data_IF_697991393396
#
_entry.id   IF_697991393396
#
_cell.length_a   1.000
_cell.length_b   1.000
_cell.length_c   1.000
_cell.angle_alpha   90.00
_cell.angle_beta   90.00
_cell.angle_gamma   90.00
#
_symmetry.space_group_name_H-M   'P 1'
#
loop_
_entity.id
_entity.type
_entity.pdbx_description
1 polymer ?
#
# COMPACT_ATOMS: atom_id res chain seq x y z
N UNK A 1 3.52 2.43 27.01
CA UNK A 1 3.17 3.31 25.56
C UNK A 1 1.48 2.97 25.39
N UNK A 2 1.32 4.33 25.50
CA UNK A 2 -0.35 4.79 25.21
C UNK A 2 0.43 5.40 23.87
N UNK A 3 -0.82 5.14 22.95
CA UNK A 3 -0.56 5.98 21.65
C UNK A 3 0.08 5.84 20.61
N UNK A 4 1.22 4.56 20.46
CA UNK A 4 1.65 4.15 19.41
C UNK A 4 0.52 3.76 18.29
N UNK A 5 1.07 3.86 17.12
CA UNK A 5 0.47 3.80 16.17
C UNK A 5 1.36 2.58 14.95
N UNK A 6 0.68 1.64 14.31
CA UNK A 6 1.04 0.70 13.40
C UNK A 6 1.01 1.15 12.36
N UNK A 7 2.36 1.07 11.09
CA UNK A 7 2.47 1.45 10.05
C UNK A 7 2.91 0.31 9.08
N UNK A 8 2.12 -0.09 7.86
CA UNK A 8 2.86 -1.54 7.58
C UNK A 8 4.08 -0.84 6.50
N UNK A 9 4.44 0.29 5.71
CA UNK A 9 5.05 0.83 5.07
C UNK A 9 5.77 2.09 5.78
N UNK A 10 6.70 2.49 5.49
CA UNK A 10 7.16 3.76 5.30
C UNK A 10 7.87 4.22 4.07
N UNK A 11 7.71 4.78 2.85
CA UNK A 11 8.76 4.12 1.75
C UNK A 11 9.23 5.57 1.18
N UNK A 12 10.20 5.43 0.89
CA UNK A 12 11.55 6.37 0.85
C UNK A 12 12.34 6.95 -0.13
N UNK A 13 11.24 7.32 -1.03
CA UNK A 13 11.10 7.61 -2.74
C UNK A 13 11.53 8.81 -2.57
N UNK A 14 12.20 9.79 -3.06
CA UNK A 14 13.10 10.91 -2.65
C UNK A 14 13.02 12.10 -3.74
N UNK A 15 12.96 11.45 -5.31
CA UNK A 15 13.10 11.84 -5.99
C UNK A 15 12.03 11.56 -7.36
N UNK A 16 10.79 12.22 -7.81
CA UNK A 16 10.16 11.50 -8.80
C UNK A 16 10.81 10.93 -10.13
N UNK A 17 12.33 10.90 -10.38
CA UNK A 17 12.36 10.26 -11.61
C UNK A 17 13.18 8.64 -10.96
N UNK A 18 13.30 8.78 -9.92
CA UNK A 18 13.12 7.17 -9.21
C UNK A 18 12.52 6.41 -9.58
N UNK A 19 12.14 5.25 -10.20
CA UNK A 19 11.79 4.27 -10.62
C UNK A 19 11.30 3.37 -9.32
N UNK A 20 11.36 3.50 -7.72
CA UNK A 20 11.29 2.82 -6.86
C UNK A 20 9.76 2.90 -6.64
N UNK A 21 9.55 2.03 -5.54
CA UNK A 21 8.40 1.71 -5.01
C UNK A 21 8.18 0.51 -3.89
N UNK A 22 7.05 0.62 -2.96
CA UNK A 22 6.53 -0.45 -2.75
C UNK A 22 4.87 -1.03 -3.17
N UNK A 23 4.65 -2.19 -3.95
CA UNK A 23 4.00 -2.80 -4.53
C UNK A 23 3.84 -4.22 -3.91
N UNK A 24 2.30 -4.18 -2.96
CA UNK A 24 1.73 -5.32 -2.39
C UNK A 24 0.46 -5.47 -2.86
N UNK A 25 0.59 -6.84 -3.75
CA UNK A 25 -0.07 -7.39 -4.81
C UNK A 25 -0.78 -8.54 -4.17
N UNK A 26 -1.97 -9.22 -4.54
CA UNK A 26 -2.57 -10.49 -3.84
C UNK A 26 -2.15 -10.81 -2.66
N UNK A 27 -2.05 -10.32 -1.72
CA UNK A 27 -1.98 -10.51 -0.23
C UNK A 27 -2.85 -10.59 0.38
N UNK A 28 -2.41 -11.03 1.74
CA UNK A 28 -3.30 -11.01 2.88
C UNK A 28 -2.68 -9.95 3.95
N UNK A 29 -3.69 -8.94 4.07
CA UNK A 29 -3.15 -8.38 5.53
C UNK A 29 -4.39 -8.91 6.72
N UNK A 30 -3.64 -9.06 7.50
CA UNK A 30 -4.16 -9.15 8.96
C UNK A 30 -3.46 -9.08 10.39
N UNK A 31 -4.39 -8.39 11.06
CA UNK A 31 -3.82 -8.43 12.28
C UNK A 31 -3.00 -9.55 12.88
N UNK A 32 -2.31 -9.36 13.62
CA UNK A 32 -1.68 -10.41 14.38
C UNK A 32 -2.60 -11.11 15.90
N UNK A 33 -2.61 -12.13 16.40
CA UNK A 33 -3.81 -12.96 17.42
C UNK A 33 -3.74 -11.92 18.64
N UNK A 34 -2.65 -11.40 18.95
CA UNK A 34 -2.63 -10.65 20.19
C UNK A 34 -2.78 -9.00 19.69
N UNK A 35 -2.66 -8.64 18.50
CA UNK A 35 -3.25 -7.36 18.08
C UNK A 35 -5.04 -6.87 18.04
N UNK A 36 -5.30 -8.47 17.28
CA UNK A 36 -6.66 -8.30 16.97
C UNK A 36 -7.90 -7.94 18.16
N UNK A 37 -7.82 -8.42 19.78
CA UNK A 37 -8.67 -7.76 20.45
C UNK A 37 -8.33 -6.50 21.03
N UNK A 38 -7.23 -5.66 20.42
CA UNK A 38 -6.47 -4.41 20.94
C UNK A 38 -6.65 -3.23 19.70
N UNK A 39 -7.18 -4.44 18.97
CA UNK A 39 -7.21 -3.08 17.28
C UNK A 39 -7.68 -1.74 17.41
N UNK A 40 -8.71 -1.50 18.25
CA UNK A 40 -8.88 -0.16 18.79
C UNK A 40 -8.16 0.69 19.32
N UNK A 41 -7.20 0.33 20.03
CA UNK A 41 -6.85 0.71 21.08
C UNK A 41 -4.99 1.36 19.90
N UNK A 42 -4.93 0.11 19.28
CA UNK A 42 -3.05 0.24 18.95
C UNK A 42 -3.84 0.85 16.80
N UNK A 43 -4.20 1.65 16.37
CA UNK A 43 -4.76 1.88 15.33
C UNK A 43 -3.87 1.80 14.18
N UNK A 44 -3.87 0.85 13.03
CA UNK A 44 -2.68 0.24 11.96
C UNK A 44 -3.35 0.87 10.85
N UNK A 45 -2.82 1.73 10.29
CA UNK A 45 -2.23 2.43 8.34
C UNK A 45 -1.64 1.42 8.06
N UNK A 46 -2.18 1.85 6.87
CA UNK A 46 -1.29 1.23 4.98
C UNK A 46 0.00 1.82 5.30
N UNK A 47 0.00 3.02 5.82
CA UNK A 47 1.71 3.72 5.69
C UNK A 47 1.70 4.71 6.10
N UNK A 48 2.97 5.28 5.71
CA UNK A 48 3.34 6.71 5.81
C UNK A 48 4.33 7.29 5.08
N UNK A 49 4.56 8.91 4.86
CA UNK A 49 5.19 9.15 3.64
C UNK A 49 6.73 9.03 4.23
N UNK A 50 7.82 8.41 4.56
CA UNK A 50 9.12 8.72 4.64
C UNK A 50 9.73 9.36 3.95
N UNK A 51 10.00 10.15 2.88
CA UNK A 51 10.34 10.72 2.10
C UNK A 51 9.34 11.78 1.09
N UNK A 52 9.35 12.69 0.39
CA UNK A 52 8.88 13.81 -0.10
C UNK A 52 8.05 13.12 -1.46
N UNK A 53 8.30 12.06 -2.24
CA UNK A 53 7.96 11.43 -2.88
C UNK A 53 7.42 9.86 -3.06
N UNK A 54 6.80 9.67 -1.90
CA UNK A 54 7.10 8.05 -1.56
C UNK A 54 5.99 7.42 -2.25
N UNK A 55 6.02 6.40 -2.47
CA UNK A 55 5.54 5.50 -3.44
C UNK A 55 5.01 4.24 -2.73
N UNK A 56 3.57 3.54 -2.81
CA UNK A 56 3.36 2.67 -2.49
C UNK A 56 1.52 2.52 -2.41
N UNK A 57 1.50 1.44 -3.18
CA UNK A 57 0.28 0.77 -3.86
C UNK A 57 -0.09 -0.40 -3.24
N UNK A 58 -1.23 -1.07 -3.15
CA UNK A 58 -2.35 -2.08 -2.47
C UNK A 58 -3.05 -2.76 -3.46
N UNK A 59 -2.67 -3.44 -3.84
CA UNK A 59 -3.73 -3.89 -5.43
C UNK A 59 -4.31 -5.95 -5.40
N UNK A 60 -5.57 -5.90 -5.41
CA UNK A 60 -6.18 -7.05 -5.23
C UNK A 60 -6.02 -7.96 -3.81
N UNK A 61 -5.44 -7.18 -3.19
CA UNK A 61 -5.26 -7.52 -1.56
C UNK A 61 -6.73 -7.94 -0.47
N UNK A 62 -6.55 -8.69 0.56
CA UNK A 62 -7.81 -9.47 1.17
C UNK A 62 -6.97 -7.82 2.27
N UNK A 63 -8.01 -6.77 2.95
CA UNK A 63 -7.89 -5.95 3.97
C UNK A 63 -8.72 -6.63 5.38
N UNK A 64 -8.35 -6.97 6.56
CA UNK A 64 -8.59 -7.47 7.56
C UNK A 64 -9.41 -5.52 8.78
N UNK A 65 -9.88 -5.93 9.50
CA UNK A 65 -11.02 -4.86 9.73
C UNK A 65 -10.19 -4.14 10.99
N UNK A 66 -8.76 -4.88 11.19
CA UNK A 66 -8.35 -3.59 11.82
C UNK A 66 -7.56 -2.25 10.95
N UNK A 67 -7.44 -2.31 10.14
CA UNK A 67 -6.72 -1.35 8.96
C UNK A 67 -8.03 -0.14 9.32
N UNK A 68 -7.24 1.09 9.66
CA UNK A 68 -8.30 2.30 10.46
C UNK A 68 -8.70 2.81 8.73
N UNK A 69 -10.12 3.08 8.70
CA UNK A 69 -10.69 3.94 7.70
C UNK A 69 -9.55 4.83 7.15
N UNK A 70 -9.09 5.58 7.85
CA UNK A 70 -8.24 6.67 7.28
C UNK A 70 -7.42 5.68 6.17
N UNK A 71 -6.70 5.04 6.37
CA UNK A 71 -6.04 4.50 5.87
C UNK A 71 -4.46 4.51 5.44
N UNK A 72 -3.99 6.15 5.42
CA UNK A 72 -3.11 6.59 5.40
C UNK A 72 -2.42 7.42 6.62
N UNK A 73 -1.26 7.56 7.02
CA UNK A 73 -0.82 8.12 8.18
C UNK A 73 -0.25 9.32 7.99
N UNK A 74 -0.08 10.82 8.25
CA UNK A 74 1.17 11.81 8.01
C UNK A 74 2.20 11.43 8.78
N UNK A 75 3.26 11.97 7.96
CA UNK A 75 4.71 11.72 8.45
C UNK A 75 4.71 12.89 9.44
N UNK A 76 4.74 14.18 9.06
CA UNK A 76 4.77 15.11 9.72
C UNK A 76 3.51 15.86 9.22
N UNK A 77 2.31 16.95 9.93
CA UNK A 77 1.94 17.73 8.85
C UNK A 77 1.15 17.30 7.70
N UNK A 78 1.57 18.18 6.56
CA UNK A 78 1.61 18.52 5.62
C UNK A 78 2.42 18.06 4.64
N UNK A 79 3.98 17.26 5.02
CA UNK A 79 4.83 17.08 4.23
C UNK A 79 4.06 15.79 3.35
N UNK A 80 4.89 16.01 2.38
CA UNK A 80 4.43 15.00 1.41
C UNK A 80 3.26 14.97 0.68
N UNK A 81 2.18 15.02 1.21
CA UNK A 81 1.18 14.67 0.93
C UNK A 81 0.55 15.11 -0.46
N UNK A 82 1.02 16.00 -1.31
CA UNK A 82 0.27 16.83 -2.40
C UNK A 82 1.19 15.82 -3.40
N UNK A 83 2.65 15.24 -3.09
CA UNK A 83 3.54 14.92 -4.02
C UNK A 83 3.95 13.30 -3.89
N UNK A 84 3.67 12.29 -2.69
CA UNK A 84 3.56 11.10 -2.23
C UNK A 84 2.82 10.55 -3.60
N UNK A 85 2.35 9.01 -3.83
CA UNK A 85 1.69 8.44 -4.99
C UNK A 85 1.19 7.17 -3.98
N UNK A 86 -0.04 7.38 -3.24
CA UNK A 86 -0.83 5.92 -2.65
C UNK A 86 -2.10 6.05 -3.35
N UNK A 87 -2.11 4.22 -3.99
CA UNK A 87 -3.09 3.96 -4.17
C UNK A 87 -3.65 2.49 -4.00
N UNK A 88 -4.97 2.34 -3.82
CA UNK A 88 -5.52 1.23 -3.61
C UNK A 88 -6.56 0.50 -4.66
N UNK A 89 -6.11 -0.22 -5.20
CA UNK A 89 -6.73 -1.05 -6.34
C UNK A 89 -7.39 -2.49 -6.13
N UNK A 90 -8.72 -2.40 -6.46
CA UNK A 90 -9.70 -3.64 -6.04
C UNK A 90 -9.46 -4.57 -5.11
N UNK A 91 -8.62 -3.98 -3.85
CA UNK A 91 -8.49 -3.99 -2.60
C UNK A 91 -9.96 -4.63 -2.39
N UNK A 92 -9.84 -6.05 -0.77
CA UNK A 92 -11.53 -6.44 -0.35
C UNK A 92 -11.26 -6.79 1.02
N UNK A 93 -12.29 -7.20 1.36
CA UNK A 93 -12.50 -6.89 2.87
C UNK A 93 -12.97 -6.17 3.76
N UNK A 94 -13.15 -6.46 5.14
CA UNK A 94 -13.62 -5.70 5.87
C UNK A 94 -12.67 -4.20 6.14
N UNK A 95 -11.64 -4.06 5.54
CA UNK A 95 -11.03 -3.27 6.06
C UNK A 95 -10.76 -2.02 4.68
N UNK A 96 -11.05 -2.54 3.64
CA UNK A 96 -10.76 -1.94 2.15
C UNK A 96 -11.53 -0.93 2.03
N UNK A 97 -12.61 -1.25 2.56
CA UNK A 97 -13.45 0.52 2.57
C UNK A 97 -12.52 1.90 2.25
N UNK A 98 -13.15 2.37 0.90
CA UNK A 98 -12.20 3.62 0.73
C UNK A 98 -13.45 5.32 1.03
N UNK A 99 -14.31 5.10 1.40
CA UNK A 99 -15.28 5.82 1.42
C UNK A 99 -14.73 7.00 2.68
N UNK A 100 -13.98 6.61 3.90
CA UNK A 100 -13.64 7.14 4.69
C UNK A 100 -11.63 7.79 4.53
N UNK A 101 -11.34 7.68 3.41
CA UNK A 101 -9.38 7.41 3.38
C UNK A 101 -9.37 9.10 3.56
N UNK A 102 -7.76 9.23 3.50
CA UNK A 102 -7.93 10.78 3.59
C UNK A 102 -7.99 11.07 1.88
N UNK A 103 -8.14 12.50 2.28
CA UNK A 103 -8.19 13.56 0.93
C UNK A 103 -7.17 14.11 0.32
N UNK A 104 -5.93 13.15 0.78
CA UNK A 104 -4.33 13.95 0.28
C UNK A 104 -4.61 14.29 -1.40
N UNK A 105 -3.90 15.15 -1.92
CA UNK A 105 -3.65 14.74 -3.16
C UNK A 105 -3.06 13.90 -3.78
N UNK A 106 -2.40 13.41 -3.16
CA UNK A 106 -1.59 12.11 -3.56
C UNK A 106 -1.63 10.82 -3.25
N UNK A 107 -3.05 10.56 -2.37
CA UNK A 107 -3.70 9.22 -2.20
C UNK A 107 -4.82 9.27 -3.68
N UNK A 108 -5.00 8.23 -3.70
CA UNK A 108 -5.92 7.91 -5.25
C UNK A 108 -6.91 6.55 -5.29
N UNK A 109 -7.77 5.83 -5.04
CA UNK A 109 -8.99 5.07 -5.72
C UNK A 109 -8.05 4.91 -7.16
N UNK A 110 -7.45 3.76 -7.33
CA UNK A 110 -7.03 3.34 -9.16
C UNK A 110 -8.18 2.47 -9.51
N UNK A 111 -8.74 3.11 -10.63
CA UNK A 111 -9.84 2.51 -11.48
C UNK A 111 -9.57 1.67 -12.70
N UNK A 112 -7.99 2.87 -13.09
CA UNK A 112 -7.50 1.97 -14.37
C UNK A 112 -6.71 1.00 -14.19
N UNK A 113 -6.69 0.05 -15.00
CA UNK A 113 -6.27 -1.11 -15.28
C UNK A 113 -4.87 -1.22 -15.92
N UNK A 114 -4.82 -0.15 -16.66
CA UNK A 114 -3.62 0.48 -16.82
C UNK A 114 -2.60 1.23 -15.97
N UNK A 115 -3.03 1.99 -15.43
CA UNK A 115 -2.59 2.29 -14.39
C UNK A 115 -1.90 1.50 -13.38
N UNK A 116 -3.04 0.52 -12.82
CA UNK A 116 -2.59 -0.73 -11.50
C UNK A 116 -1.58 -1.53 -12.47
N UNK A 117 -1.54 -1.69 -13.69
CA UNK A 117 -0.70 -2.81 -14.44
C UNK A 117 0.52 -1.88 -14.18
N UNK A 118 0.87 -1.18 -13.85
CA UNK A 118 2.28 -0.20 -13.54
C UNK A 118 3.02 -0.98 -12.38
N UNK A 119 2.04 -1.63 -11.47
CA UNK A 119 2.79 -2.39 -10.44
C UNK A 119 2.98 -3.31 -9.79
N UNK A 120 2.31 -3.83 -11.23
CA UNK A 120 2.70 -5.42 -11.62
C UNK A 120 4.16 -6.28 -11.37
N UNK A 121 4.57 -7.12 -11.55
CA UNK A 121 5.60 -8.01 -11.35
C UNK A 121 6.68 -7.49 -12.59
N UNK A 122 5.77 -7.77 -13.97
CA UNK A 122 6.17 -7.67 -15.50
C UNK A 122 6.39 -6.01 -15.33
N UNK A 123 5.80 -5.11 -14.97
CA UNK A 123 6.30 -3.58 -15.06
C UNK A 123 7.38 -3.16 -14.17
N UNK A 124 7.09 -3.45 -12.76
CA UNK A 124 7.40 -2.59 -12.07
C UNK A 124 8.79 -3.35 -11.78
N UNK A 125 9.27 -4.42 -11.76
CA UNK A 125 10.28 -4.92 -11.47
C UNK A 125 10.84 -6.12 -12.75
N UNK A 126 10.38 -5.70 -14.04
CA UNK A 126 10.60 -6.67 -15.08
C UNK A 126 10.90 -7.80 -14.89
N UNK A 127 9.97 -8.53 -14.20
CA UNK A 127 10.08 -9.98 -13.76
C UNK A 127 9.89 -10.76 -14.80
N UNK A 128 9.58 -10.96 -15.39
CA UNK A 128 9.25 -12.21 -16.52
C UNK A 128 10.46 -12.37 -17.48
N UNK A 129 11.55 -11.26 -16.93
CA UNK A 129 12.95 -11.67 -18.02
C UNK A 129 13.92 -12.43 -16.60
N UNK A 130 13.87 -12.65 -15.74
CA UNK A 130 14.61 -12.90 -14.61
C UNK A 130 13.74 -14.06 -14.05
N UNK A 131 13.10 -13.97 -13.30
CA UNK A 131 11.99 -14.93 -12.22
C UNK A 131 12.34 -16.28 -12.75
N UNK A 132 11.54 -16.44 -14.04
CA UNK A 132 11.53 -17.96 -14.28
C UNK A 132 12.89 -18.50 -14.58
N UNK A 133 14.24 -18.33 -14.09
CA UNK A 133 14.76 -19.09 -13.62
C UNK A 133 15.34 -19.18 -12.63
N UNK A 134 14.81 -18.88 -11.83
CA UNK A 134 14.44 -18.79 -10.29
C UNK A 134 13.53 -20.20 -9.98
N UNK A 135 12.99 -20.61 -10.65
CA UNK A 135 11.92 -22.06 -10.00
C UNK A 135 10.82 -21.29 -9.44
N UNK A 136 10.94 -20.07 -8.80
CA UNK A 136 9.44 -19.33 -7.95
C UNK A 136 8.75 -19.24 -9.10
N UNK A 137 6.91 -19.03 -8.62
CA UNK A 137 6.04 -19.26 -8.64
C UNK A 137 5.71 -17.77 -8.69
N UNK A 138 5.26 -17.03 -9.70
CA UNK A 138 4.93 -15.76 -9.52
C UNK A 138 3.61 -15.58 -10.79
N UNK A 139 2.74 -14.70 -10.40
CA UNK A 139 2.02 -13.52 -11.28
C UNK A 139 2.33 -12.44 -11.60
N UNK A 140 2.53 -12.59 -12.69
CA UNK A 140 3.00 -10.92 -13.75
C UNK A 140 2.41 -10.61 -13.91
N UNK A 141 1.10 -10.32 -14.01
CA UNK A 141 0.21 -9.47 -14.28
C UNK A 141 -1.00 -9.18 -13.02
N UNK A 142 -2.24 -8.14 -13.74
CA UNK A 142 -3.55 -8.32 -12.56
C UNK A 142 -4.30 -9.53 -12.41
N UNK A 143 -3.94 -10.07 -13.65
CA UNK A 143 -4.76 -11.80 -13.55
C UNK A 143 -3.67 -12.73 -12.16
N UNK A 144 -5.44 -12.73 -11.75
CA UNK A 144 -5.15 -14.22 -10.82
C UNK A 144 -5.49 -15.50 -11.44
#
# INVERSE_FOLDING_TARGET
MASQKNTITAQNRKDPNQNTGISIHACKILAASDLAPSKGTFPTYLGRPWKLYSRTVYMLSFMGDHIHPRGWLEWDASFALDTLYYGEYMNYGPGAAVGQRVKWPGYRVITSTVEANKFTVAQFIYGSSWLPSTGVAFLAGLSV
#
